data_IF_056312069179
#
_entry.id   IF_056312069179
#
_cell.length_a   1.000
_cell.length_b   1.000
_cell.length_c   1.000
_cell.angle_alpha   90.00
_cell.angle_beta   90.00
_cell.angle_gamma   90.00
#
_symmetry.space_group_name_H-M   'P 1'
#
loop_
_entity.id
_entity.type
_entity.pdbx_description
1 polymer ?
#
# COMPACT_ATOMS: atom_id res chain seq x y z
N UNK A 1 2.32 10.62 -5.45
CA UNK A 1 3.84 10.27 -6.06
C UNK A 1 3.51 9.61 -7.27
N UNK A 2 3.11 8.20 -6.90
CA UNK A 2 3.52 7.28 -7.76
C UNK A 2 2.90 7.18 -9.51
N UNK A 3 1.36 7.99 -9.25
CA UNK A 3 0.74 8.43 -10.68
C UNK A 3 1.42 9.52 -11.50
N UNK A 4 1.79 10.09 -10.66
CA UNK A 4 3.03 11.30 -10.98
C UNK A 4 3.94 11.33 -11.75
N UNK A 5 4.61 10.22 -11.55
CA UNK A 5 5.96 9.39 -12.02
C UNK A 5 5.55 8.38 -12.90
N UNK A 6 4.55 8.04 -12.98
CA UNK A 6 3.98 7.52 -14.41
C UNK A 6 3.27 8.36 -15.15
N UNK A 7 3.75 9.83 -15.26
CA UNK A 7 3.27 11.01 -16.07
C UNK A 7 1.63 10.97 -16.16
N UNK A 8 0.84 10.82 -14.87
CA UNK A 8 -0.66 11.44 -14.53
C UNK A 8 -0.69 12.35 -13.75
N UNK A 9 -1.63 13.46 -14.47
CA UNK A 9 -1.81 14.83 -13.84
C UNK A 9 -2.76 14.36 -12.62
N UNK A 10 -2.27 14.38 -11.00
CA UNK A 10 -3.08 13.83 -9.93
C UNK A 10 -3.63 15.16 -9.78
N UNK A 11 -4.88 15.13 -10.08
CA UNK A 11 -5.86 16.64 -9.99
C UNK A 11 -6.63 16.53 -8.40
N UNK A 12 -7.02 15.30 -7.64
CA UNK A 12 -7.80 15.30 -6.35
C UNK A 12 -7.53 14.24 -5.39
N UNK A 13 -7.79 14.43 -4.03
CA UNK A 13 -7.28 13.79 -3.11
C UNK A 13 -8.45 13.96 -2.02
N UNK A 14 -8.86 12.50 -1.74
CA UNK A 14 -9.76 12.50 -0.36
C UNK A 14 -9.22 11.85 0.92
N UNK A 15 -8.96 12.57 2.49
CA UNK A 15 -8.32 12.10 3.34
C UNK A 15 -8.94 12.30 4.84
N UNK A 16 -9.10 11.47 5.18
CA UNK A 16 -9.62 11.52 6.73
C UNK A 16 -8.66 12.39 7.58
N UNK A 17 -7.48 11.97 7.99
CA UNK A 17 -6.73 12.12 8.69
C UNK A 17 -5.57 13.96 8.36
N UNK A 18 -6.23 14.53 8.95
CA UNK A 18 -5.53 16.06 8.89
C UNK A 18 -4.16 16.36 9.28
N UNK A 19 -3.60 15.25 9.47
CA UNK A 19 -1.59 14.94 9.48
C UNK A 19 -1.73 14.74 8.07
N UNK A 20 -1.90 13.21 8.11
CA UNK A 20 -1.42 12.71 6.44
C UNK A 20 -2.05 13.85 5.51
N UNK A 21 -3.24 14.28 5.15
CA UNK A 21 -3.57 15.87 4.54
C UNK A 21 -3.00 16.38 4.09
N UNK A 22 -2.30 17.36 5.52
CA UNK A 22 -1.44 18.24 5.37
C UNK A 22 0.04 17.98 4.30
N UNK A 23 0.54 16.55 5.11
CA UNK A 23 1.48 16.11 4.67
C UNK A 23 1.41 16.13 3.30
N UNK A 24 0.79 15.44 2.73
CA UNK A 24 -0.11 15.20 1.14
C UNK A 24 0.11 16.27 0.25
N UNK A 25 -0.78 17.52 0.81
CA UNK A 25 -0.99 18.87 0.21
C UNK A 25 0.54 19.40 0.17
N UNK A 26 1.42 19.34 1.14
CA UNK A 26 2.53 20.03 1.10
C UNK A 26 3.10 19.57 -0.32
N UNK A 27 3.59 18.44 -0.14
CA UNK A 27 4.64 17.43 -1.60
C UNK A 27 3.67 17.60 -2.70
N UNK A 28 2.16 17.63 -2.98
CA UNK A 28 1.60 17.22 -3.90
C UNK A 28 0.38 18.44 -4.97
N UNK A 29 0.13 19.63 -3.54
CA UNK A 29 -0.16 20.44 -4.34
C UNK A 29 -1.54 20.28 -5.13
N UNK A 30 -2.42 19.17 -4.60
CA UNK A 30 -3.82 18.68 -5.54
C UNK A 30 -4.76 20.16 -5.78
N UNK A 31 -5.18 19.73 -6.82
CA UNK A 31 -5.87 20.94 -7.50
C UNK A 31 -7.51 20.68 -5.99
N UNK A 32 -7.86 19.84 -6.26
CA UNK A 32 -9.03 19.11 -5.32
C UNK A 32 -8.85 18.32 -3.81
N UNK A 33 -9.00 19.03 -2.75
CA UNK A 33 -8.25 18.57 -1.80
C UNK A 33 -9.58 18.12 -0.95
N UNK A 34 -10.53 17.27 -0.41
CA UNK A 34 -11.41 16.67 0.50
C UNK A 34 -10.76 16.57 2.11
N UNK A 35 -10.85 17.11 2.60
CA UNK A 35 -10.59 16.30 4.15
C UNK A 35 -11.44 16.37 4.77
N UNK A 36 -12.22 14.74 4.66
CA UNK A 36 -13.47 13.88 4.88
C UNK A 36 -13.61 12.66 5.21
N UNK A 37 -14.23 12.44 5.81
CA UNK A 37 -14.54 10.56 5.68
C UNK A 37 -15.01 10.36 3.90
N UNK A 38 -14.41 8.93 3.85
CA UNK A 38 -14.86 8.58 2.43
C UNK A 38 -16.41 8.08 2.27
N UNK A 39 -17.44 8.17 3.51
CA UNK A 39 -18.81 8.07 3.56
C UNK A 39 -19.38 9.06 3.61
N UNK A 40 -19.13 10.76 3.83
CA UNK A 40 -19.55 11.45 3.45
C UNK A 40 -19.20 12.02 2.05
N UNK A 41 -17.50 12.07 1.76
CA UNK A 41 -17.19 12.29 0.10
C UNK A 41 -18.26 11.27 -0.77
N UNK A 42 -18.78 10.38 -0.86
CA UNK A 42 -19.66 9.90 -1.57
C UNK A 42 -20.80 10.54 -1.88
N UNK A 43 -21.12 10.78 -0.96
CA UNK A 43 -22.57 11.68 -1.00
C UNK A 43 -22.66 13.11 -1.37
N UNK A 44 -21.28 13.86 -2.17
CA UNK A 44 -21.39 14.98 -1.93
C UNK A 44 -21.71 15.02 -3.85
N UNK A 45 -22.68 16.14 -3.90
CA UNK A 45 -23.24 16.66 -5.03
C UNK A 45 -22.45 17.66 -5.52
N UNK A 46 -21.64 18.51 -5.28
CA UNK A 46 -20.84 19.39 -5.26
C UNK A 46 -19.80 19.35 -6.39
N UNK A 47 -18.93 18.10 -6.49
CA UNK A 47 -18.36 17.73 -6.72
C UNK A 47 -17.85 18.33 -8.62
N UNK A 48 -16.58 18.99 -8.56
CA UNK A 48 -15.94 19.85 -9.66
C UNK A 48 -16.24 18.61 -10.73
N UNK A 49 -16.79 19.15 -12.30
CA UNK A 49 -16.88 17.88 -13.46
C UNK A 49 -15.65 17.13 -13.91
N UNK A 50 -14.55 17.85 -13.81
CA UNK A 50 -13.36 17.00 -13.85
C UNK A 50 -13.62 16.13 -13.28
N UNK A 51 -13.86 15.21 -11.64
CA UNK A 51 -13.67 14.50 -10.66
C UNK A 51 -14.76 13.18 -12.00
N UNK A 52 -15.67 14.04 -12.60
CA UNK A 52 -16.21 13.00 -13.13
C UNK A 52 -16.28 12.44 -14.73
N UNK A 53 -14.63 12.88 -14.94
CA UNK A 53 -14.08 12.68 -16.28
C UNK A 53 -12.59 12.06 -15.95
N UNK A 54 -12.20 11.17 -14.82
CA UNK A 54 -11.09 10.22 -14.26
C UNK A 54 -10.66 9.50 -15.34
N UNK A 55 -9.31 9.16 -15.65
CA UNK A 55 -8.78 7.77 -16.18
C UNK A 55 -8.76 7.20 -15.52
N UNK A 56 -8.28 7.37 -13.88
CA UNK A 56 -7.99 6.62 -12.91
C UNK A 56 -8.84 6.59 -11.66
N UNK A 57 -9.22 6.16 -11.19
CA UNK A 57 -9.69 6.42 -9.58
C UNK A 57 -8.78 5.77 -8.36
N UNK A 58 -7.86 5.80 -7.94
CA UNK A 58 -7.06 5.47 -6.70
C UNK A 58 -8.12 4.97 -5.14
N UNK A 59 -7.45 3.85 -4.65
CA UNK A 59 -8.07 3.97 -3.18
C UNK A 59 -6.59 3.00 -2.43
N UNK A 60 -7.00 3.37 -1.37
CA UNK A 60 -6.37 2.22 -0.25
C UNK A 60 -6.94 2.04 1.18
N UNK A 61 -8.56 1.21 0.98
CA UNK A 61 -9.43 1.57 1.77
C UNK A 61 -9.00 0.40 2.64
N UNK A 62 -8.36 0.91 4.09
CA UNK A 62 -7.74 0.28 4.90
C UNK A 62 -8.71 -1.28 5.43
N UNK A 63 -7.93 -2.31 5.64
CA UNK A 63 -8.79 -3.73 6.19
C UNK A 63 -7.98 -4.52 7.39
N UNK A 64 -7.74 -3.76 7.84
CA UNK A 64 -7.47 -3.70 9.35
C UNK A 64 -7.42 -5.15 10.04
N UNK A 65 -8.80 -5.66 9.90
CA UNK A 65 -9.01 -7.38 9.82
C UNK A 65 -8.22 -8.48 9.30
N UNK A 66 -7.69 -8.16 8.42
CA UNK A 66 -7.27 -9.03 7.35
C UNK A 66 -5.34 -8.70 7.91
N UNK A 67 -4.58 -7.55 8.40
CA UNK A 67 -3.43 -7.56 8.50
C UNK A 67 -3.06 -8.60 8.95
N UNK A 68 -1.61 -9.11 8.86
CA UNK A 68 -0.98 -10.27 9.78
C UNK A 68 -0.42 -9.72 10.86
N UNK A 69 -0.54 -8.67 11.45
CA UNK A 69 0.01 -8.18 12.63
C UNK A 69 -1.61 -7.28 13.20
N UNK A 70 -2.36 -8.00 12.21
CA UNK A 70 -4.12 -7.42 13.55
C UNK A 70 -4.22 -8.57 14.30
N UNK A 71 -5.13 -8.61 15.18
CA UNK A 71 -6.06 -9.47 15.81
C UNK A 71 -6.98 -9.90 14.71
N UNK A 72 -6.68 -11.69 14.22
CA UNK A 72 -7.28 -12.35 13.22
C UNK A 72 -8.99 -12.68 13.61
N UNK A 73 -9.66 -12.08 12.74
CA UNK A 73 -11.02 -12.24 13.24
C UNK A 73 -11.57 -12.08 14.16
N UNK A 74 -11.06 -11.49 15.44
CA UNK A 74 -12.55 -10.75 16.49
C UNK A 74 -13.05 -9.66 16.28
N UNK A 75 -12.40 -9.35 15.58
CA UNK A 75 -12.36 -7.74 15.34
C UNK A 75 -13.50 -6.86 14.03
N UNK A 76 -14.20 -8.20 13.68
CA UNK A 76 -14.72 -7.72 12.62
C UNK A 76 -16.05 -7.38 13.07
N UNK A 77 -16.73 -6.06 12.11
CA UNK A 77 -17.71 -5.09 12.57
C UNK A 77 -17.50 -4.50 13.70
N UNK A 78 -16.48 -4.53 14.06
CA UNK A 78 -16.27 -3.26 15.39
C UNK A 78 -16.17 -1.96 14.95
N UNK A 79 -16.03 -0.76 15.47
CA UNK A 79 -15.45 0.39 15.68
C UNK A 79 -14.18 0.58 16.46
N UNK A 80 -13.03 1.05 15.26
CA UNK A 80 -11.65 1.09 15.54
C UNK A 80 -11.95 2.46 15.35
N UNK A 81 -11.48 3.18 16.57
CA UNK A 81 -10.30 4.29 16.38
C UNK A 81 -9.29 4.85 16.39
N UNK A 82 -8.79 5.21 15.14
CA UNK A 82 -7.29 5.59 14.85
C UNK A 82 -6.73 6.72 15.09
N UNK A 83 -6.15 6.55 15.81
CA UNK A 83 -5.16 7.92 16.40
C UNK A 83 -6.06 9.46 17.37
N UNK A 84 -5.55 9.51 17.78
CA UNK A 84 -6.06 11.12 18.06
C UNK A 84 -6.60 11.84 17.08
N UNK A 85 -8.32 12.24 16.94
CA UNK A 85 -8.96 13.24 16.22
C UNK A 85 -9.57 12.52 15.11
N UNK A 86 -9.24 11.15 15.01
CA UNK A 86 -10.18 9.96 13.90
C UNK A 86 -10.85 9.98 14.68
N UNK A 87 -12.25 9.89 13.70
CA UNK A 87 -13.64 9.41 14.00
C UNK A 87 -13.48 7.88 13.77
N UNK A 88 -14.17 7.53 14.86
CA UNK A 88 -14.27 5.67 14.64
C UNK A 88 -14.98 5.17 14.05
N UNK A 89 -14.46 4.20 12.89
CA UNK A 89 -14.75 3.81 12.08
C UNK A 89 -15.13 1.87 11.63
N UNK A 90 -15.65 1.54 10.84
CA UNK A 90 -16.17 0.22 10.68
C UNK A 90 -15.37 0.44 9.72
N UNK A 91 -13.82 -0.25 9.56
CA UNK A 91 -13.22 -0.41 8.65
C UNK A 91 -14.12 -1.26 7.41
N UNK A 92 -14.17 -2.32 7.85
CA UNK A 92 -14.69 -3.31 7.09
C UNK A 92 -15.96 -2.86 5.91
N UNK A 93 -16.18 -1.79 5.88
CA UNK A 93 -17.14 -1.27 4.79
C UNK A 93 -16.92 -0.24 3.98
N UNK A 94 -15.55 0.27 4.46
CA UNK A 94 -14.14 1.26 3.50
C UNK A 94 -14.14 0.89 2.36
N UNK A 95 -14.17 -0.38 1.99
CA UNK A 95 -14.02 -0.79 0.64
C UNK A 95 -15.49 -0.34 -0.29
N UNK A 96 -16.38 -1.23 0.27
CA UNK A 96 -17.73 -0.81 -0.37
C UNK A 96 -17.59 0.87 -0.45
N UNK A 97 -18.16 1.65 0.35
CA UNK A 97 -17.82 3.06 0.41
C UNK A 97 -16.91 3.72 -0.94
N UNK A 98 -15.61 3.14 -1.32
CA UNK A 98 -14.71 3.13 -2.31
C UNK A 98 -15.01 2.99 -3.18
N UNK A 99 -15.90 1.66 -3.80
CA UNK A 99 -16.85 1.19 -5.02
C UNK A 99 -18.30 1.92 -4.98
N UNK A 100 -18.96 2.25 -3.88
CA UNK A 100 -19.43 3.27 -4.04
C UNK A 100 -19.14 4.38 -5.00
N UNK A 101 -18.33 5.34 -4.48
CA UNK A 101 -17.73 6.32 -4.74
C UNK A 101 -17.17 6.42 -6.76
N UNK A 102 -16.45 4.89 -7.00
CA UNK A 102 -16.50 4.34 -8.30
C UNK A 102 -17.25 4.54 -9.23
N UNK A 103 -18.27 3.39 -8.65
CA UNK A 103 -20.04 3.65 -9.09
C UNK A 103 -20.40 5.03 -9.74
N UNK A 104 -20.61 6.21 -8.57
CA UNK A 104 -20.89 7.64 -8.72
C UNK A 104 -20.28 8.68 -10.00
N UNK A 105 -18.22 8.39 -9.84
CA UNK A 105 -17.72 9.29 -10.64
C UNK A 105 -17.40 8.63 -12.24
N UNK A 106 -18.02 6.98 -11.78
CA UNK A 106 -17.47 6.40 -13.49
C UNK A 106 -16.28 6.63 -14.06
N UNK A 107 -14.71 6.42 -13.70
CA UNK A 107 -13.84 6.64 -13.89
C UNK A 107 -13.67 5.59 -14.87
N UNK A 108 -12.39 5.72 -16.03
CA UNK A 108 -12.38 4.71 -17.34
C UNK A 108 -11.74 3.37 -16.45
N UNK A 109 -10.84 3.20 -15.42
CA UNK A 109 -10.43 2.49 -14.77
C UNK A 109 -10.14 2.49 -12.94
N UNK A 110 -10.28 1.86 -12.76
CA UNK A 110 -9.98 2.09 -10.88
C UNK A 110 -8.60 0.84 -10.51
N UNK A 111 -8.12 1.37 -9.63
CA UNK A 111 -7.14 0.70 -8.74
C UNK A 111 -7.44 0.69 -7.54
N UNK A 112 -7.78 -0.27 -6.95
CA UNK A 112 -7.62 -0.35 -5.31
C UNK A 112 -6.90 -1.44 -4.90
N UNK A 113 -5.84 -0.74 -3.55
CA UNK A 113 -4.67 -1.63 -3.41
C UNK A 113 -4.86 -2.20 -1.69
N UNK A 114 -4.94 -3.08 -1.68
CA UNK A 114 -4.56 -3.61 -0.33
C UNK A 114 -3.49 -5.02 0.48
N UNK A 115 -3.56 -4.80 1.76
CA UNK A 115 -2.56 -5.94 2.40
C UNK A 115 -3.19 -7.81 1.70
N UNK A 116 -1.85 -8.83 1.26
CA UNK A 116 -1.95 -10.03 1.36
C UNK A 116 -2.99 -10.37 2.03
N UNK A 117 -3.26 -10.42 3.50
CA UNK A 117 -4.05 -11.40 4.18
C UNK A 117 -5.06 -11.15 3.79
N UNK A 118 -6.05 -10.16 2.99
CA UNK A 118 -7.12 -10.29 2.45
C UNK A 118 -7.27 -11.18 1.28
N UNK A 119 -6.24 -11.99 1.06
CA UNK A 119 -6.22 -13.59 0.37
C UNK A 119 -6.38 -14.62 0.95
N UNK A 120 -6.29 -14.50 2.02
CA UNK A 120 -6.11 -15.31 2.99
C UNK A 120 -7.05 -16.02 3.93
N UNK A 121 -7.98 -17.28 4.07
CA UNK A 121 -8.73 -17.45 5.12
C UNK A 121 -10.10 -17.21 4.88
N UNK A 122 -10.66 -16.88 6.16
CA UNK A 122 -12.30 -16.34 5.63
C UNK A 122 -11.96 -14.86 4.68
N UNK A 123 -11.02 -14.33 4.81
CA UNK A 123 -11.35 -13.34 3.85
C UNK A 123 -11.35 -13.34 2.66
N UNK A 124 -11.18 -14.23 1.87
CA UNK A 124 -11.72 -14.48 0.49
C UNK A 124 -13.34 -14.77 0.54
N UNK A 125 -14.01 -14.61 0.90
CA UNK A 125 -15.11 -14.18 0.65
C UNK A 125 -15.44 -12.96 0.90
N UNK A 126 -14.86 -11.97 1.57
CA UNK A 126 -14.41 -10.68 1.35
C UNK A 126 -14.43 -10.36 -0.09
N UNK A 127 -13.48 -10.75 -0.97
CA UNK A 127 -12.63 -10.75 -1.85
C UNK A 127 -13.66 -10.99 -3.07
N UNK A 128 -14.54 -11.87 -2.97
CA UNK A 128 -16.04 -12.18 -3.61
C UNK A 128 -16.86 -11.77 -4.24
N UNK A 129 -17.43 -10.48 -2.27
CA UNK A 129 -18.33 -9.48 -2.54
C UNK A 129 -17.83 -8.29 -3.19
N UNK A 130 -15.96 -8.28 -2.73
CA UNK A 130 -15.51 -7.11 -3.75
C UNK A 130 -15.71 -7.20 -5.34
N UNK A 131 -15.72 -8.19 -5.66
CA UNK A 131 -15.85 -8.59 -7.32
C UNK A 131 -17.31 -8.24 -7.97
N UNK A 132 -18.35 -8.88 -6.73
CA UNK A 132 -19.70 -8.34 -6.73
C UNK A 132 -20.05 -7.28 -6.64
N UNK A 133 -19.91 -6.49 -5.80
CA UNK A 133 -20.06 -4.77 -5.85
C UNK A 133 -19.49 -4.17 -7.06
N UNK A 134 -18.05 -3.95 -7.72
CA UNK A 134 -17.22 -3.78 -8.94
C UNK A 134 -18.34 -4.32 -10.07
N UNK A 135 -18.97 -5.04 -10.03
CA UNK A 135 -19.22 -6.11 -11.56
C UNK A 135 -20.88 -4.91 -11.56
N UNK A 136 -21.55 -4.70 -10.13
CA UNK A 136 -22.85 -4.09 -10.12
C UNK A 136 -22.46 -2.59 -10.10
N UNK A 137 -21.31 -2.35 -9.78
CA UNK A 137 -21.28 -0.87 -10.56
C UNK A 137 -20.73 -0.89 -11.69
N UNK A 138 -20.36 -1.51 -12.77
CA UNK A 138 -20.08 -1.55 -13.94
C UNK A 138 -18.74 -1.56 -14.31
N UNK A 139 -17.84 -2.61 -13.48
CA UNK A 139 -16.22 -2.96 -13.95
C UNK A 139 -16.24 -4.53 -14.31
N UNK A 140 -15.39 -4.42 -15.09
CA UNK A 140 -15.05 -5.80 -14.75
C UNK A 140 -13.40 -5.98 -13.70
N UNK A 141 -13.29 -6.35 -13.04
CA UNK A 141 -12.54 -6.84 -11.70
C UNK A 141 -11.47 -7.82 -11.90
N UNK A 142 -10.31 -7.69 -11.68
CA UNK A 142 -9.39 -8.86 -11.51
C UNK A 142 -8.43 -8.32 -10.35
N UNK A 143 -7.86 -9.18 -9.94
CA UNK A 143 -6.31 -8.84 -8.93
C UNK A 143 -5.16 -9.48 -9.35
N UNK A 144 -4.18 -8.99 -8.49
CA UNK A 144 -3.03 -9.44 -8.63
C UNK A 144 -1.98 -9.30 -7.38
N UNK A 145 -1.43 -10.46 -6.99
CA UNK A 145 -0.57 -10.06 -5.44
C UNK A 145 0.60 -9.63 -6.30
N UNK A 146 1.32 -8.34 -5.84
CA UNK A 146 2.48 -7.86 -6.40
C UNK A 146 3.30 -8.05 -5.46
N UNK A 147 5.20 -8.20 -5.53
CA UNK A 147 5.68 -8.08 -4.45
C UNK A 147 6.81 -6.55 -5.18
N UNK A 148 6.90 -5.79 -4.28
CA UNK A 148 7.70 -4.42 -4.60
C UNK A 148 9.21 -4.98 -5.05
N UNK A 149 9.80 -5.63 -4.27
CA UNK A 149 11.20 -5.95 -4.48
C UNK A 149 11.44 -6.43 -6.11
N UNK A 150 10.68 -6.79 -6.97
CA UNK A 150 11.12 -7.10 -8.33
C UNK A 150 10.39 -5.97 -9.07
N UNK A 151 10.34 -4.51 -8.51
CA UNK A 151 9.40 -3.80 -9.24
C UNK A 151 10.07 -2.13 -8.90
N UNK A 152 11.67 -2.49 -9.05
CA UNK A 152 12.55 -1.55 -8.47
C UNK A 152 12.53 -1.05 -7.33
N UNK A 153 12.03 -1.65 -6.28
CA UNK A 153 11.56 -1.29 -4.63
C UNK A 153 12.30 -2.02 -4.09
N UNK A 154 13.06 -1.02 -2.94
CA UNK A 154 14.49 -1.96 -1.94
C UNK A 154 13.33 -2.83 -0.84
N UNK A 155 12.60 -3.47 -1.43
CA UNK A 155 11.42 -3.73 -0.14
C UNK A 155 10.93 -5.37 -0.59
N UNK A 156 10.81 -5.91 -0.08
CA UNK A 156 9.82 -7.57 0.63
C UNK A 156 8.50 -6.92 0.92
N UNK A 157 7.71 -6.51 -0.20
CA UNK A 157 6.44 -5.80 0.49
C UNK A 157 5.44 -6.38 -0.64
N UNK A 158 4.72 -7.41 -0.14
CA UNK A 158 3.30 -8.02 -0.64
C UNK A 158 2.27 -6.93 -0.72
N UNK A 159 1.70 -6.95 -1.76
CA UNK A 159 0.69 -6.14 -1.72
C UNK A 159 -0.26 -6.41 -3.10
N UNK A 160 -1.73 -6.26 -2.26
CA UNK A 160 -2.79 -6.76 -3.72
C UNK A 160 -3.55 -6.16 -4.37
N UNK A 161 -3.41 -5.80 -5.60
CA UNK A 161 -3.89 -4.74 -6.46
C UNK A 161 -4.85 -5.03 -7.16
N UNK A 162 -6.62 -4.76 -6.89
CA UNK A 162 -7.81 -4.74 -7.30
C UNK A 162 -7.74 -3.90 -9.24
N UNK A 163 -7.61 -4.55 -10.32
CA UNK A 163 -7.36 -3.68 -11.19
C UNK A 163 -8.64 -3.54 -12.15
N UNK A 164 -9.61 -2.49 -12.38
CA UNK A 164 -11.10 -2.58 -12.71
C UNK A 164 -10.90 -1.78 -13.68
N UNK A 165 -11.38 -2.37 -14.93
CA UNK A 165 -12.02 -1.50 -16.52
C UNK A 165 -13.31 -1.69 -16.16
N UNK A 166 -13.89 -0.04 -16.42
CA UNK A 166 -15.12 0.03 -16.91
C UNK A 166 -15.63 -1.21 -17.97
N UNK A 167 -16.86 -1.16 -18.14
CA UNK A 167 -17.47 -2.62 -18.97
C UNK A 167 -17.64 -2.19 -20.43
N UNK A 168 -18.00 -1.05 -20.53
CA UNK A 168 -18.32 -0.21 -22.23
C UNK A 168 -17.36 0.25 -22.57
N UNK A 169 -16.07 0.08 -21.88
CA UNK A 169 -14.82 0.50 -22.35
C UNK A 169 -13.89 -1.26 -22.92
N UNK A 170 -14.48 -1.72 -22.51
CA UNK A 170 -13.20 -3.22 -21.83
C UNK A 170 -13.54 -3.87 -23.05
N UNK A 171 -14.36 -4.44 -24.21
CA UNK A 171 -14.75 -4.80 -25.40
C UNK A 171 -13.35 -4.95 -26.36
N UNK A 172 -12.50 -4.13 -26.58
CA UNK A 172 -10.91 -4.54 -27.71
C UNK A 172 -10.24 -5.70 -26.63
N UNK A 173 -10.58 -5.45 -25.21
CA UNK A 173 -9.43 -6.33 -24.27
C UNK A 173 -9.79 -7.37 -23.68
N UNK A 174 -11.39 -7.66 -24.27
CA UNK A 174 -11.72 -9.12 -23.69
C UNK A 174 -11.13 -10.74 -24.11
N UNK A 175 -10.72 -11.08 -23.40
CA UNK A 175 -10.83 -12.67 -23.60
C UNK A 175 -11.32 -13.76 -22.70
N UNK A 176 -11.56 -14.85 -22.77
CA UNK A 176 -12.04 -15.49 -22.49
C UNK A 176 -11.46 -16.28 -21.23
N UNK A 177 -11.68 -16.27 -20.29
CA UNK A 177 -10.72 -16.73 -18.85
C UNK A 177 -11.01 -18.17 -18.49
N UNK A 178 -12.31 -18.55 -18.74
CA UNK A 178 -12.52 -19.96 -18.44
C UNK A 178 -14.08 -20.16 -18.92
N UNK A 179 -14.28 -20.80 -18.62
CA UNK A 179 -15.99 -21.41 -19.94
C UNK A 179 -17.11 -20.46 -19.26
N UNK A 180 -17.05 -20.04 -18.29
CA UNK A 180 -18.10 -18.56 -18.00
C UNK A 180 -17.74 -17.23 -17.77
N UNK A 181 -16.44 -16.84 -17.39
CA UNK A 181 -15.94 -15.74 -17.69
C UNK A 181 -15.12 -15.03 -18.74
N UNK A 182 -15.72 -13.77 -18.99
CA UNK A 182 -14.71 -12.74 -19.70
C UNK A 182 -14.10 -11.95 -18.94
N UNK A 183 -12.88 -11.82 -19.06
CA UNK A 183 -11.67 -10.57 -18.61
C UNK A 183 -11.30 -9.63 -19.41
N UNK A 184 -10.50 -8.50 -19.17
CA UNK A 184 -10.13 -7.55 -20.16
C UNK A 184 -8.61 -8.15 -19.71
N UNK A 185 -7.83 -8.08 -20.69
CA UNK A 185 -6.61 -8.71 -21.04
C UNK A 185 -5.77 -7.54 -20.63
N UNK A 186 -4.39 -7.95 -19.07
CA UNK A 186 -3.79 -6.99 -18.40
C UNK A 186 -2.44 -7.99 -17.89
N UNK A 187 -0.97 -7.69 -18.15
CA UNK A 187 -0.31 -8.20 -17.76
C UNK A 187 0.34 -7.06 -16.74
N UNK A 188 0.83 -8.04 -15.56
CA UNK A 188 1.53 -7.50 -13.97
C UNK A 188 2.47 -8.44 -13.87
N UNK A 189 3.31 -8.63 -14.79
CA UNK A 189 4.86 -9.32 -15.02
C UNK A 189 5.79 -8.56 -14.55
N UNK A 190 6.45 -8.62 -13.70
CA UNK A 190 7.89 -7.49 -12.92
C UNK A 190 8.65 -8.45 -12.84
N UNK A 191 9.88 -7.72 -13.34
CA UNK A 191 11.73 -8.77 -13.20
C UNK A 191 12.78 -8.31 -12.68
N UNK A 192 12.35 -7.29 -12.23
CA UNK A 192 13.54 -6.22 -11.56
C UNK A 192 14.65 -6.76 -10.64
N UNK A 193 15.85 -6.69 -10.70
CA UNK A 193 16.51 -7.46 -9.91
C UNK A 193 16.57 -6.91 -8.87
N UNK A 194 16.58 -7.50 -7.35
CA UNK A 194 16.44 -6.90 -5.86
C UNK A 194 17.18 -6.25 -5.38
N UNK A 195 17.15 -5.02 -5.41
CA UNK A 195 18.14 -3.94 -4.81
C UNK A 195 18.31 -4.29 -3.11
N UNK A 196 19.79 -4.80 -2.42
CA UNK A 196 20.46 -4.80 -1.29
C UNK A 196 20.43 -3.74 -0.18
N UNK A 197 20.33 -3.80 0.82
CA UNK A 197 20.22 -2.53 1.49
C UNK A 197 21.83 -1.83 1.39
N UNK A 198 22.90 -2.93 1.11
CA UNK A 198 24.58 -2.25 0.82
C UNK A 198 24.10 -1.00 -0.26
N UNK A 199 23.07 -0.96 -1.17
CA UNK A 199 23.36 -0.16 -2.53
C UNK A 199 22.83 1.28 -1.97
N UNK A 200 22.64 1.22 -0.82
CA UNK A 200 21.95 2.59 -0.22
C UNK A 200 22.07 3.09 1.16
N UNK A 201 22.88 2.26 2.14
CA UNK A 201 23.13 2.51 3.86
C UNK A 201 24.12 3.51 3.76
N UNK A 202 23.49 4.39 4.49
CA UNK A 202 24.76 5.52 5.06
C UNK A 202 25.09 5.22 5.96
N UNK A 203 25.12 4.21 6.77
CA UNK A 203 25.60 4.08 8.02
C UNK A 203 25.37 4.75 9.61
N UNK A 204 23.66 5.74 8.84
CA UNK A 204 23.55 6.55 10.00
C UNK A 204 21.86 5.64 11.01
N UNK A 205 21.49 6.26 11.41
CA UNK A 205 20.23 5.82 12.12
C UNK A 205 20.48 6.28 13.73
N UNK A 206 19.61 5.46 14.30
CA UNK A 206 18.90 5.74 15.66
C UNK A 206 19.46 4.17 16.36
N UNK A 207 20.43 4.38 17.51
CA UNK A 207 21.20 3.30 18.47
C UNK A 207 19.86 2.67 18.71
N UNK A 208 20.39 1.37 19.15
CA UNK A 208 19.59 0.54 19.97
C UNK A 208 19.96 1.13 21.69
N UNK A 209 19.46 2.00 22.30
CA UNK A 209 19.23 2.45 23.58
C UNK A 209 18.47 1.81 24.46
N UNK A 210 17.49 0.36 24.10
CA UNK A 210 17.24 -0.59 25.20
C UNK A 210 18.19 -1.15 25.25
N UNK A 211 18.35 -1.26 27.08
CA UNK A 211 19.14 -2.32 26.99
C UNK A 211 18.81 -4.06 26.93
N UNK A 212 17.50 -4.04 26.80
CA UNK A 212 16.68 -5.11 26.66
C UNK A 212 17.19 -5.55 24.79
N UNK A 213 16.84 -4.66 24.48
CA UNK A 213 17.32 -4.93 22.96
C UNK A 213 18.48 -5.08 22.54
N UNK A 214 19.15 -4.59 23.01
CA UNK A 214 20.58 -4.47 23.36
C UNK A 214 21.18 -5.53 23.38
N UNK A 215 20.59 -6.40 24.17
CA UNK A 215 21.03 -7.40 25.10
C UNK A 215 21.00 -8.75 24.00
N UNK A 216 19.63 -8.24 23.31
CA UNK A 216 19.38 -9.47 22.23
C UNK A 216 20.28 -9.15 20.90
N UNK A 217 20.43 -8.26 20.38
CA UNK A 217 21.12 -7.99 19.56
C UNK A 217 22.63 -8.23 19.63
N UNK A 218 23.24 -8.21 20.99
CA UNK A 218 24.51 -8.90 20.96
C UNK A 218 24.90 -10.16 20.81
N UNK A 219 23.66 -10.88 21.31
CA UNK A 219 23.41 -12.53 21.66
C UNK A 219 22.90 -13.01 20.08
N UNK A 220 22.53 -12.11 18.76
CA UNK A 220 22.18 -12.79 17.49
C UNK A 220 23.27 -13.39 17.25
N UNK A 221 22.33 -14.73 15.86
CA UNK A 221 23.46 -15.16 15.62
C UNK A 221 23.01 -15.24 13.99
N UNK A 222 24.09 -15.41 13.02
CA UNK A 222 23.94 -15.24 11.51
C UNK A 222 23.06 -16.09 11.18
N UNK A 223 21.61 -16.32 10.44
CA UNK A 223 20.49 -16.44 9.94
C UNK A 223 19.48 -16.20 10.75
N UNK A 224 19.63 -15.81 12.18
CA UNK A 224 18.67 -15.29 12.89
C UNK A 224 18.01 -14.22 12.14
N UNK A 225 16.85 -14.07 11.71
CA UNK A 225 15.62 -13.19 10.68
C UNK A 225 15.00 -12.26 12.13
N UNK A 226 15.23 -12.62 13.38
CA UNK A 226 14.75 -11.41 14.28
C UNK A 226 14.96 -11.46 15.79
N UNK A 227 14.68 -10.88 16.67
CA UNK A 227 14.91 -10.91 17.98
C UNK A 227 14.24 -11.83 19.11
N UNK A 228 13.71 -12.23 18.55
CA UNK A 228 12.57 -13.06 18.96
C UNK A 228 13.79 -14.75 18.93
N UNK A 229 14.72 -15.27 18.08
CA UNK A 229 15.27 -16.34 18.30
C UNK A 229 16.43 -15.81 19.43
N UNK A 230 17.01 -14.95 19.48
CA UNK A 230 17.66 -14.46 20.53
C UNK A 230 17.64 -14.76 21.80
N UNK A 231 15.87 -14.19 21.95
CA UNK A 231 15.29 -14.16 23.19
C UNK A 231 15.00 -15.50 23.70
N UNK A 232 14.87 -16.42 22.70
CA UNK A 232 14.55 -18.36 22.86
C UNK A 232 15.53 -18.62 23.38
N UNK A 233 16.80 -18.37 22.73
CA UNK A 233 17.99 -19.04 23.22
C UNK A 233 18.41 -18.63 24.80
N UNK A 234 17.99 -17.18 25.01
CA UNK A 234 18.53 -16.65 26.24
C UNK A 234 17.57 -17.02 27.23
N UNK A 235 16.24 -16.95 27.30
CA UNK A 235 15.30 -17.17 27.99
C UNK A 235 14.44 -18.37 28.03
N UNK A 236 14.75 -19.25 27.18
CA UNK A 236 13.97 -20.50 26.79
C UNK A 236 12.41 -19.89 26.67
N UNK A 237 11.96 -18.73 26.31
CA UNK A 237 10.61 -17.87 25.81
C UNK A 237 10.67 -17.28 24.39
N UNK A 238 9.31 -17.80 23.85
CA UNK A 238 9.25 -17.49 22.41
C UNK A 238 8.29 -15.70 22.97
N UNK A 239 8.40 -14.93 21.86
CA UNK A 239 8.77 -13.15 22.45
C UNK A 239 8.09 -12.89 21.23
N UNK A 240 7.27 -12.01 20.91
CA UNK A 240 6.96 -11.16 19.73
C UNK A 240 7.66 -10.25 19.77
N UNK A 241 9.10 -10.52 19.88
CA UNK A 241 9.84 -9.09 19.40
C UNK A 241 9.61 -8.77 18.01
N UNK A 242 8.72 -8.06 17.40
CA UNK A 242 8.56 -7.32 16.13
C UNK A 242 9.87 -6.76 15.43
N UNK A 243 10.61 -7.10 15.43
CA UNK A 243 12.39 -6.02 15.34
C UNK A 243 13.05 -7.15 14.22
N UNK A 244 12.39 -7.35 12.96
CA UNK A 244 14.02 -8.19 12.14
C UNK A 244 15.11 -7.20 11.86
N UNK A 245 16.25 -8.11 11.41
CA UNK A 245 17.56 -8.30 11.05
C UNK A 245 17.17 -8.05 9.34
N UNK A 246 17.96 -6.96 9.28
CA UNK A 246 18.29 -6.92 7.45
C UNK A 246 19.76 -6.95 7.34
N UNK A 247 20.60 -7.83 6.51
CA UNK A 247 21.33 -8.32 6.38
C UNK A 247 22.51 -7.45 5.14
N UNK A 248 23.41 -6.44 5.02
CA UNK A 248 23.76 -6.12 4.11
C UNK A 248 23.70 -6.60 2.38
N UNK A 249 23.63 -7.80 2.42
CA UNK A 249 23.48 -8.50 0.88
C UNK A 249 22.56 -8.79 0.86
N UNK A 250 20.84 -8.45 1.62
CA UNK A 250 19.89 -8.86 1.55
C UNK A 250 18.79 -7.76 1.21
N UNK A 251 17.86 -7.64 0.77
CA UNK A 251 16.28 -7.15 0.13
C UNK A 251 15.95 -6.58 1.36
N UNK A 252 15.74 -4.94 2.01
CA UNK A 252 15.18 -4.68 3.30
C UNK A 252 13.41 -5.54 3.30
N UNK A 253 13.35 -5.90 4.33
CA UNK A 253 11.76 -6.63 4.51
C UNK A 253 11.13 -5.70 4.48
N UNK A 254 9.40 -5.60 4.66
CA UNK A 254 8.45 -4.75 4.73
C UNK A 254 8.42 -3.85 6.26
N UNK A 255 8.64 -2.29 5.10
CA UNK A 255 8.54 -1.49 6.73
C UNK A 255 6.91 -1.31 6.78
N UNK A 256 6.95 -0.93 8.16
CA UNK A 256 5.58 -1.05 9.21
C UNK A 256 5.40 0.35 9.89
N UNK A 257 4.50 0.68 9.80
CA UNK A 257 4.39 2.02 10.70
C UNK A 257 5.03 2.59 12.11
N UNK A 258 5.44 0.97 12.66
CA UNK A 258 6.56 1.20 13.67
C UNK A 258 7.81 1.69 13.80
N UNK A 259 8.07 2.70 13.94
CA UNK A 259 9.76 2.89 14.51
C UNK A 259 10.51 1.68 15.11
N UNK A 260 11.68 1.22 14.39
CA UNK A 260 12.35 0.44 14.82
C UNK A 260 11.96 -1.25 14.52
N UNK A 261 11.18 -0.91 13.32
CA UNK A 261 10.65 -2.57 13.03
C UNK A 261 11.92 -3.44 12.81
N UNK A 262 12.93 -2.35 11.99
CA UNK A 262 14.04 -2.86 10.69
C UNK A 262 15.00 -2.35 11.89
N UNK A 263 15.90 -3.34 12.08
CA UNK A 263 17.81 -3.47 12.76
C UNK A 263 18.72 -3.97 11.23
N UNK A 264 19.62 -3.19 11.69
CA UNK A 264 20.91 -3.58 11.08
C UNK A 264 21.59 -5.18 12.08
N UNK A 265 22.08 -6.19 10.80
CA UNK A 265 22.46 -7.32 11.39
C UNK A 265 23.65 -6.78 11.69
N UNK A 266 24.55 -5.81 11.35
CA UNK A 266 25.97 -5.93 11.64
C UNK A 266 26.10 -4.55 12.46
N UNK A 267 25.02 -4.05 12.72
CA UNK A 267 25.61 -2.51 13.28
C UNK A 267 24.38 -2.57 14.23
N UNK A 268 24.37 -1.90 16.11
CA UNK A 268 23.26 -1.70 16.62
C UNK A 268 22.58 -0.79 16.63
N UNK A 269 21.86 -0.54 15.22
CA UNK A 269 21.24 0.56 15.35
C UNK A 269 19.83 -0.07 14.24
N UNK A 270 18.66 0.83 14.11
CA UNK A 270 17.57 1.06 13.03
C UNK A 270 18.12 1.83 11.57
N UNK A 271 16.85 1.47 10.82
CA UNK A 271 17.19 2.45 9.80
C UNK A 271 17.36 3.67 9.73
N UNK A 272 18.16 4.51 8.93
CA UNK A 272 18.15 6.04 8.97
C UNK A 272 16.61 6.40 8.26
N UNK A 273 16.63 7.70 8.12
CA UNK A 273 15.80 8.60 7.41
C UNK A 273 15.77 8.43 6.34
N UNK A 274 17.34 8.02 6.08
CA UNK A 274 17.82 8.25 4.48
C UNK A 274 17.69 6.70 3.91
N UNK A 275 18.12 5.57 4.79
CA UNK A 275 17.47 4.20 4.23
C UNK A 275 16.33 4.51 4.15
N UNK A 276 15.20 4.98 5.14
CA UNK A 276 13.69 4.54 4.97
C UNK A 276 13.28 5.11 3.90
N UNK A 277 13.87 6.03 3.34
CA UNK A 277 13.46 6.63 1.99
C UNK A 277 13.71 5.96 0.75
N UNK A 278 15.05 5.45 0.70
CA UNK A 278 15.26 4.66 -0.33
C UNK A 278 14.94 3.18 -0.05
N UNK A 279 14.11 2.92 1.06
CA UNK A 279 13.47 1.24 1.06
C UNK A 279 12.22 1.16 0.77
N UNK A 280 11.74 2.77 0.61
CA UNK A 280 10.04 2.85 -0.01
C UNK A 280 10.20 3.51 -0.65
N UNK A 281 11.30 3.73 -1.49
CA UNK A 281 11.20 4.71 -2.54
C UNK A 281 10.73 6.26 -2.99
N UNK A 282 10.91 6.79 -1.41
CA UNK A 282 10.44 8.21 -1.54
C UNK A 282 11.09 9.12 -2.06
N UNK A 283 11.21 10.39 -2.42
CA UNK A 283 12.22 11.06 -3.05
C UNK A 283 12.89 11.53 -1.65
N UNK A 284 14.43 11.97 -2.02
CA UNK A 284 14.98 12.61 -0.32
C UNK A 284 14.70 13.77 0.07
N UNK A 285 14.08 14.57 -0.96
CA UNK A 285 13.58 15.98 -0.68
C UNK A 285 11.62 16.00 -0.15
N UNK A 286 11.21 15.05 -0.44
CA UNK A 286 9.75 14.55 0.80
C UNK A 286 9.47 15.46 2.02
N UNK A 287 8.90 16.17 1.97
CA UNK A 287 8.83 16.83 3.65
C UNK A 287 7.57 16.19 4.25
N UNK A 288 8.26 15.27 4.90
CA UNK A 288 7.46 15.24 6.08
C UNK A 288 6.50 15.91 7.16
N UNK A 289 6.70 17.02 6.89
CA UNK A 289 6.08 18.10 7.90
C UNK A 289 6.13 17.33 9.71
N UNK A 290 7.44 17.03 10.08
CA UNK A 290 7.61 16.98 11.16
C UNK A 290 6.80 15.47 11.78
N UNK A 291 6.25 14.84 10.40
CA UNK A 291 5.55 13.22 10.94
C UNK A 291 6.97 12.30 10.92
N UNK A 292 7.07 11.37 11.28
CA UNK A 292 7.60 10.23 11.34
C UNK A 292 7.56 9.75 9.54
N UNK A 293 8.84 9.64 9.13
CA UNK A 293 9.06 9.03 7.89
C UNK A 293 8.43 7.25 8.49
N UNK A 294 9.08 6.71 8.87
CA UNK A 294 8.95 5.37 9.15
C UNK A 294 7.50 5.21 8.94
N UNK A 295 6.35 6.08 9.56
CA UNK A 295 5.31 5.80 9.67
C UNK A 295 4.80 6.14 8.43
N UNK A 296 4.63 7.25 8.11
CA UNK A 296 4.27 7.67 6.74
C UNK A 296 4.66 6.71 5.39
N UNK A 297 6.12 5.88 5.10
CA UNK A 297 6.54 5.08 4.45
C UNK A 297 6.02 3.53 4.54
N UNK A 298 5.94 3.83 6.38
CA UNK A 298 5.31 2.22 6.24
C UNK A 298 3.63 1.96 5.76
N UNK A 299 2.83 3.03 6.15
CA UNK A 299 1.16 3.10 5.81
C UNK A 299 1.49 3.00 3.99
N UNK A 300 2.53 3.71 3.64
CA UNK A 300 2.09 4.19 2.23
C UNK A 300 2.48 2.71 1.10
N UNK A 301 2.18 3.02 0.21
CA UNK A 301 2.73 1.96 -1.20
C UNK A 301 4.04 2.73 -1.75
N UNK A 302 4.89 2.13 -2.07
CA UNK A 302 5.69 2.86 -2.57
C UNK A 302 6.23 3.79 -3.95
N UNK A 303 6.34 4.31 -4.13
CA UNK A 303 6.07 5.45 -5.00
C UNK A 303 6.36 4.60 -6.53
N UNK A 304 7.32 3.85 -6.64
CA UNK A 304 8.02 2.81 -7.45
C UNK A 304 6.75 1.84 -7.76
N UNK A 305 6.56 1.66 -7.26
CA UNK A 305 5.88 0.00 -6.80
C UNK A 305 4.70 0.72 -7.75
N UNK A 306 3.79 1.52 -7.21
CA UNK A 306 2.46 2.13 -7.98
C UNK A 306 2.52 2.92 -9.19
N UNK A 307 3.89 3.37 -9.53
CA UNK A 307 3.83 4.18 -10.83
C UNK A 307 4.26 2.60 -11.81
N UNK A 308 4.92 1.51 -11.60
CA UNK A 308 4.60 0.64 -12.05
C UNK A 308 3.23 -0.04 -12.94
N UNK A 309 2.59 -0.18 -11.46
CA UNK A 309 1.24 -0.66 -12.09
C UNK A 309 0.55 0.68 -12.88
N UNK A 310 0.53 1.59 -12.34
CA UNK A 310 -0.02 2.62 -13.06
C UNK A 310 0.24 2.91 -14.71
N UNK A 311 1.74 2.60 -15.05
CA UNK A 311 2.18 2.62 -15.99
C UNK A 311 1.24 1.39 -17.06
N UNK A 312 1.47 0.19 -16.43
CA UNK A 312 0.53 -1.36 -17.03
C UNK A 312 -0.47 -0.72 -17.59
N UNK A 313 -1.47 -0.18 -16.50
CA UNK A 313 -2.65 0.06 -16.86
C UNK A 313 -3.24 1.10 -17.95
N UNK A 314 -2.34 2.28 -18.32
CA UNK A 314 -1.85 3.01 -19.63
C UNK A 314 -1.46 2.36 -20.35
N UNK A 315 -0.64 1.76 -20.62
CA UNK A 315 0.00 0.99 -21.67
C UNK A 315 -0.85 -0.08 -22.10
N UNK A 316 -1.40 -0.27 -21.50
CA UNK A 316 -2.08 -1.57 -21.52
C UNK A 316 -4.31 -1.52 -21.97
N UNK A 317 -4.35 -0.84 -21.14
CA UNK A 317 -5.72 -0.08 -21.71
C UNK A 317 -5.83 1.50 -22.05
N UNK A 318 -5.58 2.32 -21.13
CA UNK A 318 -5.63 3.71 -21.17
C UNK A 318 -5.50 4.49 -22.54
N UNK A 319 -4.48 4.04 -22.86
CA UNK A 319 -3.80 4.25 -24.02
C UNK A 319 -4.14 4.30 -25.26
N UNK A 320 -4.98 2.63 -25.24
CA UNK A 320 -5.36 2.32 -26.46
C UNK A 320 -7.24 2.87 -26.71
N UNK A 321 -7.40 3.06 -25.48
CA UNK A 321 -9.23 3.80 -25.33
C UNK A 321 -9.11 4.95 -25.96
N UNK A 322 -8.38 5.73 -26.01
CA UNK A 322 -7.99 7.10 -26.04
C UNK A 322 -7.39 7.38 -27.84
N UNK A 323 -7.25 6.05 -28.27
CA UNK A 323 -6.37 6.19 -29.81
C UNK A 323 -8.36 5.65 -30.31
N UNK A 324 -9.08 5.24 -29.53
CA UNK A 324 -10.23 4.76 -30.99
C UNK A 324 -11.71 6.24 -30.32
N UNK A 325 -11.33 7.34 -29.72
CA UNK A 325 -11.76 8.10 -28.97
C UNK A 325 -11.71 9.91 -30.36
#
# INVERSE_FOLDING_TARGET
>A
MGYKLAGFDVIGCNEIDPRMNKVYVANHHPRFNYLAPIQEFKLRKDLPAELYNLDILDGSPPCSSFSSQGNRGEDWGKEKKFREGQASQVLDTLFFDFIDLAKELQPKAVIAENVKGLLLGEAIQYVRRIYEEFDKAGYYCQHFLLNAQYMGVPQQRERVFFLCLRKDLAEPFLYQYDMFEQRPRITMDFKEEPIPISEFTDYQGREITSPILRKLWDNRQYGDKDQSEANLRLFGKASNFGQSYVYQHEVCWTLTAKEMSIMHFDQPRCLSEHEVDCVSSFPQDYDYMNESPHYIAGMSVPPVMMAQVASRVYEQWLSKINEHV
#
